data_IF_000420126697
#
_entry.id   IF_000420126697
#
_cell.length_a   1.000
_cell.length_b   1.000
_cell.length_c   1.000
_cell.angle_alpha   90.00
_cell.angle_beta   90.00
_cell.angle_gamma   90.00
#
_symmetry.space_group_name_H-M   'P 1'
#
loop_
_entity.id
_entity.type
_entity.pdbx_description
1 polymer ?
#
# COMPACT_ATOMS: atom_id res chain seq x y z
N UNK A 1 13.78 -21.13 -19.33
CA UNK A 1 15.04 -20.58 -18.54
C UNK A 1 15.37 -19.45 -19.53
N UNK A 2 14.84 -18.36 -18.64
CA UNK A 2 15.84 -17.06 -19.35
C UNK A 2 16.68 -16.33 -18.96
N UNK A 3 17.73 -15.93 -19.94
CA UNK A 3 19.51 -15.75 -19.94
C UNK A 3 19.45 -14.77 -19.13
N UNK A 4 19.60 -15.34 -17.30
CA UNK A 4 19.87 -13.87 -16.94
C UNK A 4 21.67 -13.54 -17.76
N UNK A 5 21.69 -12.17 -17.34
CA UNK A 5 23.03 -11.30 -18.09
C UNK A 5 23.65 -10.81 -17.04
N UNK A 6 24.80 -11.29 -16.54
CA UNK A 6 25.87 -11.11 -15.23
C UNK A 6 27.13 -10.20 -15.97
N UNK A 7 26.93 -9.02 -15.31
CA UNK A 7 27.68 -7.90 -15.91
C UNK A 7 29.19 -7.74 -14.44
N UNK A 8 30.32 -7.86 -14.69
CA UNK A 8 31.52 -7.76 -13.64
C UNK A 8 31.88 -6.24 -13.95
N UNK A 9 31.68 -5.40 -12.92
CA UNK A 9 31.87 -4.07 -13.46
C UNK A 9 32.84 -3.36 -11.68
N UNK A 10 33.65 -2.34 -12.22
CA UNK A 10 34.73 -2.00 -11.34
C UNK A 10 33.73 -1.32 -10.22
N UNK A 11 34.33 -1.25 -8.97
CA UNK A 11 33.56 -0.76 -7.54
C UNK A 11 33.23 0.85 -8.16
N UNK A 12 34.72 1.32 -8.76
CA UNK A 12 33.79 3.14 -9.32
C UNK A 12 32.94 3.19 -9.96
N UNK A 13 32.52 2.31 -10.86
CA UNK A 13 31.36 2.28 -11.64
C UNK A 13 30.50 1.77 -11.22
N UNK A 14 30.23 0.96 -10.05
CA UNK A 14 29.35 0.41 -9.15
C UNK A 14 28.34 1.25 -8.48
N UNK A 15 29.53 2.17 -7.62
CA UNK A 15 29.16 3.41 -6.81
C UNK A 15 28.75 4.48 -7.65
N UNK A 16 28.39 4.71 -8.61
CA UNK A 16 28.10 5.50 -9.62
C UNK A 16 26.37 5.67 -9.77
N UNK A 17 26.30 4.12 -9.99
CA UNK A 17 24.96 3.55 -10.55
C UNK A 17 24.38 3.36 -8.90
N UNK A 18 24.29 3.24 -7.87
CA UNK A 18 23.89 2.82 -6.53
C UNK A 18 23.44 4.02 -5.78
N UNK A 19 22.44 4.09 -5.05
CA UNK A 19 22.21 5.26 -4.12
C UNK A 19 22.49 4.87 -2.72
N UNK A 20 22.59 3.89 -2.27
CA UNK A 20 22.83 3.01 -0.92
C UNK A 20 24.28 3.21 -0.38
N UNK A 21 24.51 3.73 0.24
CA UNK A 21 25.81 3.96 1.53
C UNK A 21 26.53 2.59 1.32
N UNK A 22 25.75 1.42 2.29
CA UNK A 22 25.98 0.25 2.55
C UNK A 22 25.51 -0.61 1.21
N UNK A 23 26.21 -0.55 -0.10
CA UNK A 23 26.22 -1.72 -0.71
C UNK A 23 25.99 -2.87 -0.89
N UNK A 24 25.04 -4.25 -0.71
CA UNK A 24 25.63 -5.75 -0.74
C UNK A 24 26.75 -5.87 -2.47
N UNK A 25 27.34 -5.31 -3.29
CA UNK A 25 28.06 -5.46 -4.28
C UNK A 25 27.25 -6.19 -5.25
N UNK A 26 26.02 -6.24 -5.41
CA UNK A 26 25.20 -6.62 -6.35
C UNK A 26 23.70 -5.63 -6.33
N UNK A 27 23.67 -5.45 -7.91
CA UNK A 27 23.06 -4.34 -8.43
C UNK A 27 22.19 -5.70 -9.40
N UNK A 28 20.61 -5.84 -9.54
CA UNK A 28 19.90 -6.18 -10.52
C UNK A 28 18.81 -5.42 -11.13
N UNK A 29 18.56 -5.48 -12.33
CA UNK A 29 17.30 -4.83 -13.22
C UNK A 29 17.34 -5.93 -13.61
N UNK A 30 15.06 -5.66 -13.09
CA UNK A 30 14.08 -6.39 -13.43
C UNK A 30 12.76 -5.83 -14.22
N UNK A 31 12.33 -6.16 -15.05
CA UNK A 31 11.01 -5.81 -15.53
C UNK A 31 9.91 -5.22 -14.56
N UNK A 32 9.32 -4.35 -14.40
CA UNK A 32 8.03 -4.10 -14.16
C UNK A 32 7.18 -5.04 -13.79
N UNK A 33 6.34 -5.50 -13.05
CA UNK A 33 4.98 -6.67 -13.35
C UNK A 33 4.33 -5.92 -13.07
N UNK A 34 3.26 -6.32 -14.32
CA UNK A 34 2.04 -5.85 -14.55
C UNK A 34 1.16 -6.62 -13.40
N UNK A 35 0.80 -5.95 -12.65
CA UNK A 35 -0.25 -6.80 -10.99
C UNK A 35 -1.43 -6.68 -11.45
N UNK A 36 -2.56 -7.37 -11.39
CA UNK A 36 -3.97 -7.74 -11.50
C UNK A 36 -4.12 -8.18 -9.95
N UNK A 37 -5.48 -7.37 -9.58
CA UNK A 37 -6.29 -7.91 -8.32
C UNK A 37 -6.62 -9.73 -8.42
N UNK A 38 -6.55 -10.64 -7.33
CA UNK A 38 -6.67 -11.48 -7.47
C UNK A 38 -8.15 -11.90 -7.67
N UNK A 39 -8.96 -12.56 -8.86
CA UNK A 39 -10.56 -12.66 -8.90
C UNK A 39 -10.88 -12.95 -7.85
N UNK A 40 -10.31 -13.88 -6.82
CA UNK A 40 -11.47 -14.34 -5.38
C UNK A 40 -10.83 -13.75 -4.90
N UNK A 41 -10.11 -12.81 -4.61
CA UNK A 41 -9.77 -12.54 -3.30
C UNK A 41 -10.87 -11.63 -2.31
N UNK A 42 -11.19 -11.49 -1.18
CA UNK A 42 -12.04 -11.22 -0.31
C UNK A 42 -11.26 -10.25 0.81
N UNK A 43 -9.95 -9.45 1.12
CA UNK A 43 -9.69 -8.16 1.52
C UNK A 43 -8.52 -7.77 1.05
N UNK A 44 -8.87 -6.51 0.62
CA UNK A 44 -8.21 -5.65 0.12
C UNK A 44 -7.78 -4.11 0.93
N UNK A 45 -6.53 -3.61 0.18
CA UNK A 45 -5.95 -2.38 1.35
C UNK A 45 -6.03 -1.30 0.39
N UNK A 46 -6.77 0.26 0.75
CA UNK A 46 -6.76 0.80 -0.35
C UNK A 46 -5.98 2.27 0.35
N UNK A 47 -4.66 2.60 -0.25
CA UNK A 47 -3.82 3.28 -0.25
C UNK A 47 -4.18 4.82 -0.80
N UNK A 48 -4.44 5.81 0.24
CA UNK A 48 -5.31 7.26 -0.71
C UNK A 48 -3.88 7.84 -0.27
N UNK A 49 -3.10 8.21 -1.20
CA UNK A 49 -2.50 9.51 -1.35
C UNK A 49 -1.47 9.36 -0.38
N UNK A 50 -0.83 8.46 0.51
CA UNK A 50 -0.08 7.94 1.09
C UNK A 50 1.33 8.57 0.19
N UNK A 51 2.37 9.33 1.06
CA UNK A 51 3.20 10.56 0.43
C UNK A 51 4.47 9.42 0.65
N UNK A 52 4.82 9.20 1.71
CA UNK A 52 6.01 8.98 2.24
C UNK A 52 6.34 7.79 1.89
N UNK A 53 7.98 7.38 0.82
CA UNK A 53 8.15 6.16 0.68
C UNK A 53 8.48 4.86 1.60
N UNK A 54 9.11 5.37 2.71
CA UNK A 54 8.84 4.55 3.95
C UNK A 54 7.63 4.33 4.67
N UNK A 55 6.67 4.74 5.15
CA UNK A 55 5.17 4.13 5.23
C UNK A 55 4.58 3.11 4.44
N UNK A 56 4.38 3.80 2.73
CA UNK A 56 3.84 2.34 1.46
C UNK A 56 4.46 1.88 1.78
N UNK A 57 6.33 1.59 1.35
CA UNK A 57 7.20 0.32 1.83
C UNK A 57 6.62 -0.62 3.29
N UNK A 58 6.36 -0.19 4.72
CA UNK A 58 5.81 -0.79 5.34
C UNK A 58 4.48 -1.25 5.25
N UNK A 59 3.64 -0.46 4.66
CA UNK A 59 2.04 -1.22 4.35
C UNK A 59 2.28 -2.09 3.48
N UNK A 60 3.23 -2.16 2.83
CA UNK A 60 2.91 -3.46 1.30
C UNK A 60 3.84 -4.47 2.57
N UNK A 61 4.61 -4.09 3.21
CA UNK A 61 5.00 -5.75 3.97
C UNK A 61 4.81 -5.81 4.91
N UNK A 62 3.30 -5.44 5.72
CA UNK A 62 2.11 -5.52 6.77
C UNK A 62 1.19 -6.55 6.06
N UNK A 63 0.74 -5.37 5.07
CA UNK A 63 -0.31 -6.71 4.02
C UNK A 63 0.03 -7.57 3.19
N UNK A 64 1.21 -7.79 3.12
CA UNK A 64 1.67 -9.25 3.07
C UNK A 64 1.71 -10.41 4.07
N UNK A 65 2.26 -9.70 5.19
CA UNK A 65 2.55 -10.72 5.85
C UNK A 65 1.52 -10.57 6.59
N UNK A 66 0.27 -10.16 6.76
CA UNK A 66 -1.24 -9.94 7.13
C UNK A 66 -2.30 -10.85 6.19
N UNK A 67 -1.50 -11.17 5.13
CA UNK A 67 -2.14 -12.14 4.05
C UNK A 67 -2.98 -11.42 3.12
N UNK A 68 -3.21 -9.93 3.08
CA UNK A 68 -3.99 -9.33 2.61
C UNK A 68 -4.05 -9.18 0.61
N UNK A 69 -4.50 -9.57 0.06
CA UNK A 69 -4.70 -10.39 -1.56
C UNK A 69 -4.32 -9.49 -2.06
N UNK A 70 -4.44 -7.56 -2.09
CA UNK A 70 -3.90 -7.03 -3.04
C UNK A 70 -4.16 -5.58 -2.34
N UNK A 71 -3.23 -4.61 -2.88
CA UNK A 71 -3.23 -3.33 -2.49
C UNK A 71 -3.48 -2.55 -3.29
N UNK A 72 -4.24 -1.57 -3.32
CA UNK A 72 -5.00 -0.85 -4.55
C UNK A 72 -4.35 0.74 -4.19
N UNK A 73 -3.70 1.35 -4.44
CA UNK A 73 -3.04 2.85 -4.84
C UNK A 73 -3.93 3.30 -5.26
N UNK A 74 -4.61 5.22 -4.76
CA UNK A 74 -5.09 6.38 -5.47
C UNK A 74 -4.57 7.32 -6.52
N UNK A 75 -4.38 7.70 -7.21
CA UNK A 75 -3.28 9.04 -7.80
C UNK A 75 -2.59 10.23 -6.53
N UNK A 76 -1.25 10.12 -6.53
CA UNK A 76 -0.70 11.10 -5.64
C UNK A 76 -0.13 10.07 -4.59
N UNK A 77 -0.58 8.70 -4.63
CA UNK A 77 0.20 8.18 -3.77
C UNK A 77 1.91 8.00 -4.45
N UNK A 78 2.39 7.77 -3.53
CA UNK A 78 4.19 7.97 -4.01
C UNK A 78 4.63 6.53 -4.84
N UNK A 79 5.41 6.91 -5.61
CA UNK A 79 5.54 5.65 -6.47
C UNK A 79 5.87 4.38 -5.76
N UNK A 80 5.59 3.15 -5.84
CA UNK A 80 6.03 1.77 -5.56
C UNK A 80 7.57 1.46 -6.13
N UNK A 81 7.43 1.88 -6.82
CA UNK A 81 9.59 1.78 -7.93
C UNK A 81 10.28 3.00 -7.17
N UNK A 82 9.90 3.91 -6.01
CA UNK A 82 10.51 4.69 -5.64
C UNK A 82 11.83 3.51 -5.00
N UNK A 83 12.72 3.55 -4.91
CA UNK A 83 14.06 2.89 -4.29
C UNK A 83 14.19 2.84 -2.50
N UNK A 84 13.41 3.77 -2.07
CA UNK A 84 13.20 3.83 -0.51
C UNK A 84 12.07 3.00 0.07
N UNK A 85 11.26 3.07 -1.34
CA UNK A 85 9.71 2.19 -0.82
C UNK A 85 10.16 0.76 -1.17
N UNK A 86 10.80 0.53 -2.29
CA UNK A 86 11.08 -0.66 -2.53
C UNK A 86 12.26 -1.68 -1.54
N UNK A 87 13.23 -1.19 -1.06
CA UNK A 87 13.99 -1.11 0.03
C UNK A 87 12.66 -1.28 1.37
N UNK A 88 12.11 -0.48 1.23
CA UNK A 88 11.42 -0.72 2.81
C UNK A 88 10.01 -1.91 2.95
N UNK A 89 10.25 -2.37 1.39
CA UNK A 89 8.86 -3.30 1.49
C UNK A 89 9.36 -4.80 1.81
N UNK A 90 11.02 -5.17 1.55
CA UNK A 90 11.85 -6.14 2.60
C UNK A 90 11.47 -7.27 1.34
N UNK A 91 11.00 -6.98 -0.19
CA UNK A 91 10.59 -8.23 -0.66
C UNK A 91 9.48 -8.28 -1.22
N UNK A 92 8.52 -8.20 -0.20
CA UNK A 92 7.12 -8.02 -0.07
C UNK A 92 6.38 -7.53 -1.46
N UNK A 93 7.07 -6.54 -2.20
CA UNK A 93 6.72 -6.28 -3.25
C UNK A 93 6.55 -7.53 -4.13
N UNK A 94 7.11 -8.29 -4.24
CA UNK A 94 7.10 -9.00 -5.41
C UNK A 94 6.17 -10.81 -5.09
N UNK A 95 5.11 -10.48 -4.00
CA UNK A 95 4.37 -11.19 -3.72
C UNK A 95 3.09 -10.49 -3.39
N UNK A 96 2.94 -9.77 -3.57
CA UNK A 96 1.29 -9.04 -3.23
C UNK A 96 1.00 -7.86 -4.30
N UNK A 97 -0.04 -8.62 -4.74
CA UNK A 97 -0.62 -7.34 -6.18
C UNK A 97 -0.36 -6.19 -5.61
N UNK A 98 0.24 -5.31 -5.76
CA UNK A 98 0.17 -3.51 -6.07
C UNK A 98 -0.22 -2.93 -7.47
N UNK A 99 -1.87 -2.46 -7.21
CA UNK A 99 -2.71 -1.86 -8.69
C UNK A 99 -2.58 -0.04 -8.36
N UNK A 100 -2.52 0.56 -9.37
CA UNK A 100 -2.91 1.44 -9.40
C UNK A 100 -4.38 1.92 -9.21
N UNK A 101 -5.59 2.95 -8.89
CA UNK A 101 -6.88 3.18 -9.44
C UNK A 101 -6.60 4.08 -10.29
N UNK A 102 -7.68 4.87 -11.69
CA UNK A 102 -7.86 6.01 -12.07
C UNK A 102 -8.33 6.85 -11.08
N UNK A 103 -8.37 8.00 -11.72
CA UNK A 103 -8.63 9.24 -10.98
C UNK A 103 -10.47 9.38 -10.65
N UNK A 104 -11.20 8.41 -11.35
CA UNK A 104 -12.42 7.97 -11.09
C UNK A 104 -12.67 7.71 -10.09
N UNK A 105 -12.09 6.64 -9.59
CA UNK A 105 -11.81 5.33 -8.44
C UNK A 105 -13.17 4.42 -9.25
N UNK A 106 -12.23 3.69 -10.16
CA UNK A 106 -13.17 2.92 -11.33
C UNK A 106 -12.97 1.28 -10.40
N UNK A 107 -11.83 1.46 -10.08
CA UNK A 107 -11.69 0.23 -9.65
C UNK A 107 -12.40 -0.01 -8.27
N UNK A 108 -12.26 1.01 -7.48
CA UNK A 108 -12.90 1.27 -5.74
C UNK A 108 -14.87 1.05 -5.99
N UNK A 109 -15.16 1.37 -7.02
CA UNK A 109 -16.34 1.46 -7.67
C UNK A 109 -16.82 -0.13 -7.61
N UNK A 110 -16.35 -0.47 -8.70
CA UNK A 110 -16.34 -1.78 -9.47
C UNK A 110 -16.39 -2.63 -8.23
N UNK A 111 -15.57 -2.56 -6.92
CA UNK A 111 -15.41 -3.57 -6.39
C UNK A 111 -16.80 -3.17 -4.82
N UNK A 112 -17.22 -2.10 -4.79
CA UNK A 112 -18.70 -1.92 -4.06
C UNK A 112 -19.36 -2.27 -4.62
N UNK A 113 -19.69 -2.33 -6.28
CA UNK A 113 -20.83 -3.28 -6.84
C UNK A 113 -20.59 -4.67 -6.65
N UNK A 114 -19.18 -5.45 -7.06
CA UNK A 114 -18.88 -6.62 -6.47
C UNK A 114 -19.21 -6.96 -5.05
N UNK A 115 -20.01 -6.14 -3.83
CA UNK A 115 -20.26 -6.14 -2.43
C UNK A 115 -19.15 -6.51 -1.27
N UNK A 116 -18.22 -5.79 -1.61
CA UNK A 116 -17.08 -4.87 -0.99
C UNK A 116 -17.23 -4.21 -0.35
N UNK A 117 -17.45 -4.35 1.40
CA UNK A 117 -17.75 -3.18 2.21
C UNK A 117 -16.93 -2.50 2.35
N UNK A 118 -16.33 -1.26 2.08
CA UNK A 118 -15.59 0.04 1.99
C UNK A 118 -15.41 0.30 3.54
N UNK A 119 -14.33 0.09 4.02
CA UNK A 119 -14.01 0.18 5.23
C UNK A 119 -13.29 1.79 5.27
N UNK A 120 -13.50 2.90 6.30
CA UNK A 120 -12.13 4.41 6.10
C UNK A 120 -12.01 4.75 7.58
N UNK A 121 -10.80 4.55 7.69
CA UNK A 121 -9.92 4.78 8.92
C UNK A 121 -10.18 6.61 8.79
N UNK A 122 -10.59 6.53 10.44
CA UNK A 122 -11.08 8.59 10.55
C UNK A 122 -11.04 8.47 12.00
N UNK A 123 -10.95 10.01 12.03
CA UNK A 123 -10.55 10.07 13.24
C UNK A 123 -11.67 11.43 13.77
N UNK A 124 -13.02 11.19 13.08
CA UNK A 124 -14.14 12.11 12.84
C UNK A 124 -15.57 10.76 12.92
N UNK A 125 -15.03 9.63 13.66
CA UNK A 125 -16.28 8.91 14.19
C UNK A 125 -15.53 8.34 15.43
N UNK A 126 -17.16 7.80 16.57
CA UNK A 126 -17.01 7.37 17.36
C UNK A 126 -16.85 6.02 17.64
N UNK A 127 -16.85 4.99 16.55
CA UNK A 127 -17.20 3.89 16.27
C UNK A 127 -15.67 2.96 15.91
N UNK A 128 -15.27 2.34 17.27
CA UNK A 128 -14.52 1.66 17.13
C UNK A 128 -13.92 0.74 16.27
N UNK A 129 -13.09 0.11 15.78
CA UNK A 129 -13.50 -0.87 14.48
C UNK A 129 -12.93 -2.09 15.39
N UNK A 130 -12.81 -2.45 16.70
CA UNK A 130 -13.47 -3.64 17.29
C UNK A 130 -15.57 -3.99 17.36
N UNK A 131 -15.78 -3.00 17.13
CA UNK A 131 -17.21 -2.60 16.78
C UNK A 131 -17.81 -3.47 15.42
N UNK A 132 -17.05 -3.22 14.63
CA UNK A 132 -17.14 -3.76 13.37
C UNK A 132 -16.99 -5.28 12.76
N UNK A 133 -18.58 -5.57 11.62
CA UNK A 133 -18.12 -6.53 11.52
C UNK A 133 -17.12 -6.59 10.29
N UNK A 134 -16.30 -7.25 10.35
CA UNK A 134 -14.83 -7.16 9.75
C UNK A 134 -15.20 -8.64 8.57
N UNK A 135 -16.38 -9.26 8.65
CA UNK A 135 -16.67 -10.34 7.80
C UNK A 135 -16.56 -10.69 6.80
N UNK A 136 -16.42 -11.30 5.62
CA UNK A 136 -17.07 -11.15 4.26
C UNK A 136 -15.43 -10.11 3.13
N UNK A 137 -16.45 -9.89 2.46
CA UNK A 137 -15.23 -9.15 1.40
C UNK A 137 -15.18 -7.58 1.90
N UNK A 138 -14.13 -7.37 2.75
CA UNK A 138 -13.56 -5.96 2.80
C UNK A 138 -12.20 -5.36 1.84
N UNK A 139 -12.74 -4.16 1.37
CA UNK A 139 -11.95 -2.92 1.53
C UNK A 139 -11.19 -1.97 2.59
N UNK A 140 -10.20 -1.95 3.15
CA UNK A 140 -9.97 -1.23 4.13
C UNK A 140 -9.58 0.01 3.39
N UNK A 141 -9.23 1.14 4.06
CA UNK A 141 -8.58 2.49 3.05
C UNK A 141 -8.16 3.15 4.57
N UNK A 142 -6.53 3.28 4.08
CA UNK A 142 -5.99 4.52 4.95
C UNK A 142 -5.20 5.37 4.38
N UNK A 143 -5.24 6.92 4.79
CA UNK A 143 -5.32 7.82 4.20
C UNK A 143 -3.63 8.26 4.17
N UNK A 144 -3.83 9.79 3.77
CA UNK A 144 -2.27 10.64 3.65
C UNK A 144 -2.25 10.81 4.92
N UNK A 145 -0.95 10.80 5.66
CA UNK A 145 -0.51 11.41 6.73
C UNK A 145 -0.89 12.56 7.55
N UNK A 146 -1.17 13.47 6.60
CA UNK A 146 -1.46 14.72 6.83
C UNK A 146 -3.09 15.35 6.66
N UNK A 147 -3.71 14.39 5.68
CA UNK A 147 -4.77 15.39 5.53
C UNK A 147 -5.96 14.11 5.66
N UNK A 148 -5.38 12.47 5.74
CA UNK A 148 -6.42 11.61 6.02
C UNK A 148 -6.76 10.65 4.60
N UNK A 149 -8.04 10.58 4.89
CA UNK A 149 -8.54 9.82 3.45
C UNK A 149 -9.60 10.96 2.61
N UNK A 150 -9.65 10.93 1.53
CA UNK A 150 -10.12 12.22 0.91
C UNK A 150 -11.70 12.36 0.75
N UNK A 151 -12.48 13.01 0.22
CA UNK A 151 -13.87 13.52 0.12
C UNK A 151 -14.77 12.41 -0.38
N UNK A 152 -13.86 12.34 -1.89
CA UNK A 152 -14.29 11.39 -2.50
C UNK A 152 -14.35 9.93 -2.46
N UNK A 153 -13.74 9.41 -1.38
CA UNK A 153 -13.59 7.97 -0.68
C UNK A 153 -14.25 8.22 0.42
N UNK A 154 -14.84 9.25 1.01
CA UNK A 154 -15.47 8.87 2.07
C UNK A 154 -16.98 8.74 1.71
N UNK A 155 -17.47 9.51 0.41
CA UNK A 155 -18.36 9.40 -0.27
C UNK A 155 -19.06 8.17 -0.51
N UNK A 156 -17.72 7.00 -0.83
CA UNK A 156 -18.19 5.68 -1.19
C UNK A 156 -18.03 5.08 -0.29
N UNK A 157 -17.30 5.31 0.92
CA UNK A 157 -17.45 4.29 1.97
C UNK A 157 -19.32 4.02 2.81
N UNK A 158 -19.40 2.83 3.03
CA UNK A 158 -20.17 1.75 3.96
C UNK A 158 -20.01 2.03 5.18
N UNK A 159 -18.64 2.52 6.03
CA UNK A 159 -18.64 3.22 7.49
C UNK A 159 -17.18 3.05 7.55
N UNK A 160 -16.84 4.43 8.80
CA UNK A 160 -16.06 4.92 9.14
C UNK A 160 -15.67 4.13 10.47
N UNK A 161 -14.45 3.99 10.83
CA UNK A 161 -13.36 3.00 12.10
C UNK A 161 -12.94 4.06 12.80
N UNK A 162 -12.59 4.35 13.87
CA UNK A 162 -10.85 4.67 14.63
C UNK A 162 -10.55 3.73 15.27
N UNK A 163 -9.32 3.78 15.38
CA UNK A 163 -8.40 3.10 16.41
C UNK A 163 -8.32 3.71 17.64
N UNK A 164 -8.97 3.39 18.49
CA UNK A 164 -9.00 3.42 19.85
C UNK A 164 -7.59 4.18 20.62
N UNK A 165 -7.62 5.35 20.99
CA UNK A 165 -5.98 6.07 21.04
C UNK A 165 -6.55 6.74 22.97
N UNK A 166 -6.25 5.78 23.70
CA UNK A 166 -7.03 6.37 25.53
C UNK A 166 -5.79 7.55 25.88
N UNK A 167 -4.61 7.27 24.97
CA UNK A 167 -3.46 8.41 25.16
C UNK A 167 -3.68 10.00 24.73
N UNK A 168 -3.22 10.59 24.39
CA UNK A 168 -3.25 12.30 24.02
C UNK A 168 -2.60 12.10 22.81
N UNK A 169 -2.62 11.10 22.09
CA UNK A 169 -1.94 11.10 20.75
C UNK A 169 -2.80 11.87 19.86
N UNK A 170 -2.87 12.66 19.00
CA UNK A 170 -3.45 13.23 17.95
C UNK A 170 -3.74 12.11 16.64
N UNK A 171 -2.91 11.29 16.08
CA UNK A 171 -2.94 10.11 15.69
C UNK A 171 -1.86 9.39 15.51
N UNK A 172 -1.83 8.05 14.27
CA UNK A 172 -0.67 6.99 14.52
C UNK A 172 -0.19 7.67 13.20
N UNK A 173 0.94 7.34 12.76
CA UNK A 173 1.58 6.72 11.42
C UNK A 173 0.89 6.04 10.77
N UNK A 174 0.35 6.37 9.64
CA UNK A 174 -0.43 5.57 8.99
C UNK A 174 0.00 3.86 8.72
N UNK A 175 1.10 3.76 8.73
CA UNK A 175 1.94 2.17 8.48
C UNK A 175 1.96 1.35 10.11
N UNK A 176 1.38 2.04 11.26
CA UNK A 176 0.73 1.57 12.09
C UNK A 176 -0.36 1.54 12.43
N UNK A 177 -1.29 2.01 11.63
CA UNK A 177 -2.65 1.89 12.00
C UNK A 177 -3.02 0.70 11.19
#
# INVERSE_FOLDING_TARGET
>A
KDDIKIYLMSDSLFKELISTEQPQGILAVANMQNNYLKENGSFYLLCDKVQDPGNLGTIIRTAHAAGVDGIILTKGTVDIYNEKTIRSTMGSLFYIPVVYDDENLSLVKKLKEESFKILVTSLETDKDFYEEDLKGRILLTVGNEGNGVSDEIYEIADTKVKIPMPGNAESLNVAIA
#
